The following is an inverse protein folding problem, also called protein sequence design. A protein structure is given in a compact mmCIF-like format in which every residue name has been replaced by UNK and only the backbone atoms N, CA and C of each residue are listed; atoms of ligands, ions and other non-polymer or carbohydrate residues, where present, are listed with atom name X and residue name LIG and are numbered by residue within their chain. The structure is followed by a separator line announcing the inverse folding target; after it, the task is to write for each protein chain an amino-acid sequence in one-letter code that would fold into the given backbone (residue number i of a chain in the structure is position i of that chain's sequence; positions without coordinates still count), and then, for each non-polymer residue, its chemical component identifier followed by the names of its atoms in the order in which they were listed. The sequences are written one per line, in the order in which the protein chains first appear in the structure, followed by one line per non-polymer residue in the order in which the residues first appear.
data_IF_706326039439
#
_entry.id   IF_706326039439
#
_cell.length_a   1.000
_cell.length_b   1.000
_cell.length_c   1.000
_cell.angle_alpha   90.00
_cell.angle_beta   90.00
_cell.angle_gamma   90.00
#
_symmetry.space_group_name_H-M   'P 1'
#
loop_
_entity.id
_entity.type
_entity.pdbx_description
1 polymer ?
#
# COMPACT_ATOMS: atom_id res chain seq x y z
N UNK A 1 -49.75 63.95 18.87
CA UNK A 1 -49.14 63.69 18.23
C UNK A 1 -49.09 62.22 17.76
N UNK A 2 -49.16 61.61 16.45
CA UNK A 2 -48.79 60.03 16.16
C UNK A 2 -48.38 59.11 16.58
N UNK A 3 -48.06 58.40 17.23
CA UNK A 3 -47.41 56.54 17.44
C UNK A 3 -48.23 56.22 16.74
N UNK A 4 -46.83 55.35 15.93
CA UNK A 4 -46.87 54.55 14.83
C UNK A 4 -46.55 53.15 15.42
N UNK A 5 -47.19 52.29 14.66
CA UNK A 5 -46.62 50.63 15.45
C UNK A 5 -45.98 50.36 14.23
N UNK A 6 -44.45 49.78 15.14
CA UNK A 6 -43.45 49.36 14.77
C UNK A 6 -43.55 47.49 15.24
N UNK A 7 -43.96 46.61 15.04
CA UNK A 7 -44.10 45.27 15.59
C UNK A 7 -45.08 44.31 14.53
N UNK A 8 -44.59 44.13 13.06
CA UNK A 8 -45.20 43.37 12.77
C UNK A 8 -43.96 42.32 11.31
N UNK A 9 -42.37 42.59 11.58
CA UNK A 9 -41.36 42.44 10.61
C UNK A 9 -40.67 40.84 11.49
N UNK A 10 -40.94 40.90 12.90
CA UNK A 10 -40.22 39.66 13.55
C UNK A 10 -40.96 38.49 13.76
N UNK A 11 -41.96 38.05 13.23
CA UNK A 11 -42.34 36.46 13.32
C UNK A 11 -42.11 35.55 11.91
N UNK A 12 -42.28 35.65 10.44
CA UNK A 12 -41.57 35.17 9.40
C UNK A 12 -40.70 34.47 9.11
N UNK A 13 -39.77 35.05 10.15
CA UNK A 13 -38.11 34.41 9.64
C UNK A 13 -37.69 33.42 10.76
N UNK A 14 -38.46 33.04 11.82
CA UNK A 14 -38.22 31.77 12.86
C UNK A 14 -38.86 30.63 12.27
N UNK A 15 -40.03 30.74 11.44
CA UNK A 15 -40.95 29.64 10.68
C UNK A 15 -40.11 28.88 9.73
N UNK A 16 -39.36 29.41 8.73
CA UNK A 16 -38.20 28.85 7.76
C UNK A 16 -37.14 28.37 8.42
N UNK A 17 -36.73 28.31 9.66
CA UNK A 17 -35.31 27.76 9.92
C UNK A 17 -36.30 26.24 10.47
N UNK A 18 -36.53 25.81 10.51
CA UNK A 18 -37.07 24.82 11.74
C UNK A 18 -37.95 23.82 10.73
N UNK A 19 -38.00 24.10 9.08
CA UNK A 19 -38.87 23.34 8.03
C UNK A 19 -37.30 22.60 7.24
N UNK A 20 -36.21 22.98 7.57
CA UNK A 20 -34.67 22.59 6.84
C UNK A 20 -34.14 21.39 7.07
N UNK A 21 -34.22 21.06 8.81
CA UNK A 21 -33.56 20.31 9.49
C UNK A 21 -34.64 18.79 9.48
N UNK A 22 -35.78 18.76 9.29
CA UNK A 22 -36.11 17.29 9.09
C UNK A 22 -36.47 16.67 7.79
N UNK A 23 -35.29 17.15 6.38
CA UNK A 23 -34.91 15.75 5.64
C UNK A 23 -33.79 15.90 5.48
N UNK A 24 -33.13 15.00 6.09
CA UNK A 24 -31.45 14.24 6.35
C UNK A 24 -32.20 12.71 5.88
N UNK A 25 -31.57 12.11 4.91
CA UNK A 25 -32.51 11.01 4.60
C UNK A 25 -31.52 10.47 5.54
N UNK A 26 -32.22 9.36 6.18
CA UNK A 26 -31.62 8.41 7.19
C UNK A 26 -31.57 7.17 6.94
N UNK A 27 -30.03 7.19 6.73
CA UNK A 27 -29.28 5.78 5.83
C UNK A 27 -29.83 4.87 6.88
N UNK A 28 -29.76 3.90 5.79
CA UNK A 28 -30.39 2.33 7.01
C UNK A 28 -28.79 2.16 7.90
N UNK A 29 -28.88 1.30 8.91
CA UNK A 29 -27.76 0.79 9.15
C UNK A 29 -27.39 -0.70 8.44
N UNK A 30 -28.17 -1.20 7.34
CA UNK A 30 -27.88 -1.86 6.20
C UNK A 30 -26.77 -1.08 4.96
N UNK A 31 -27.38 -0.06 4.54
CA UNK A 31 -26.37 0.71 3.31
C UNK A 31 -25.53 1.32 4.39
N UNK A 32 -25.19 1.61 5.42
CA UNK A 32 -23.82 1.86 5.98
C UNK A 32 -22.82 0.86 5.86
N UNK A 33 -23.32 -0.39 6.35
CA UNK A 33 -22.38 -1.97 6.14
C UNK A 33 -21.94 -2.10 4.88
N UNK A 34 -23.19 -1.82 3.78
CA UNK A 34 -22.75 -1.99 2.42
C UNK A 34 -21.53 -1.24 2.08
N UNK A 35 -21.61 0.02 2.39
CA UNK A 35 -20.68 1.07 1.79
C UNK A 35 -19.89 0.99 2.20
N UNK A 36 -19.20 0.37 3.99
CA UNK A 36 -18.11 0.10 4.48
C UNK A 36 -17.32 -1.28 3.67
N UNK A 37 -18.65 -2.17 3.30
CA UNK A 37 -17.86 -3.38 2.87
C UNK A 37 -17.20 -2.88 1.90
N UNK A 38 -18.02 -2.30 0.94
CA UNK A 38 -17.44 -1.66 -0.76
C UNK A 38 -16.17 -1.26 -0.16
N UNK A 39 -15.85 0.28 0.24
CA UNK A 39 -14.88 0.56 1.05
C UNK A 39 -13.27 0.19 1.20
N UNK A 40 -13.53 -1.07 1.99
CA UNK A 40 -12.68 -2.41 2.51
C UNK A 40 -12.44 -2.97 1.05
N UNK A 41 -13.10 -3.77 0.67
CA UNK A 41 -13.06 -4.10 -0.72
C UNK A 41 -12.07 -3.07 -1.63
N UNK A 42 -12.29 -1.89 -1.95
CA UNK A 42 -11.46 -1.15 -2.74
C UNK A 42 -9.70 -0.73 -2.54
N UNK A 43 -10.32 -0.34 -0.98
CA UNK A 43 -8.45 -0.22 -0.50
C UNK A 43 -7.63 -2.04 -0.62
N UNK A 44 -8.54 -3.09 -0.06
CA UNK A 44 -8.02 -4.19 -0.42
C UNK A 44 -7.57 -4.26 -2.13
N UNK A 45 -7.98 -4.08 -3.13
CA UNK A 45 -7.79 -4.19 -4.22
C UNK A 45 -6.49 -3.30 -4.83
N UNK A 46 -6.60 -1.78 -4.60
CA UNK A 46 -5.78 -1.36 -4.53
C UNK A 46 -4.07 -1.46 -3.83
N UNK A 47 -4.26 -1.71 -2.63
CA UNK A 47 -3.05 -2.77 -1.90
C UNK A 47 -2.72 -3.59 -2.66
N UNK A 48 -3.48 -4.83 -3.31
CA UNK A 48 -3.41 -5.74 -4.04
C UNK A 48 -2.51 -5.47 -5.37
N UNK A 49 -2.73 -3.89 -5.89
CA UNK A 49 -2.36 -3.98 -7.28
C UNK A 49 -0.84 -3.78 -7.09
N UNK A 50 -0.76 -2.76 -5.92
CA UNK A 50 0.82 -2.71 -5.65
C UNK A 50 1.52 -3.86 -4.91
N UNK A 51 0.71 -4.81 -4.08
CA UNK A 51 1.51 -5.99 -4.18
C UNK A 51 1.92 -6.83 -4.82
N UNK A 52 1.27 -7.10 -5.98
CA UNK A 52 1.47 -7.82 -7.04
C UNK A 52 1.96 -7.51 -8.69
N UNK A 53 2.79 -5.74 -8.29
CA UNK A 53 3.55 -5.39 -8.87
C UNK A 53 4.90 -6.10 -8.81
N UNK A 54 5.70 -5.76 -10.10
CA UNK A 54 7.01 -6.32 -10.34
C UNK A 54 8.00 -5.51 -9.38
N UNK A 55 7.60 -4.12 -8.66
CA UNK A 55 8.79 -3.44 -7.78
C UNK A 55 8.61 -3.94 -6.12
N UNK A 56 7.35 -5.10 -6.14
CA UNK A 56 7.38 -5.82 -4.85
C UNK A 56 7.60 -7.33 -5.05
N UNK A 57 7.34 -7.50 -6.08
CA UNK A 57 7.35 -9.23 -6.58
C UNK A 57 8.71 -9.64 -6.50
N UNK A 58 9.78 -8.98 -7.33
CA UNK A 58 11.30 -8.94 -7.71
C UNK A 58 11.85 -8.92 -6.42
N UNK A 59 11.44 -8.41 -5.29
CA UNK A 59 11.79 -8.68 -3.70
C UNK A 59 11.31 -9.57 -3.42
N UNK A 60 10.07 -10.36 -3.50
CA UNK A 60 9.44 -11.65 -3.07
C UNK A 60 9.54 -12.74 -3.83
N UNK A 61 10.36 -13.24 -4.41
CA UNK A 61 10.84 -14.35 -5.72
C UNK A 61 9.78 -15.63 -4.65
N UNK A 62 9.79 -16.65 -5.73
CA UNK A 62 9.35 -17.78 -4.81
C UNK A 62 10.30 -19.15 -4.87
N UNK A 63 11.66 -18.53 -5.19
CA UNK A 63 12.57 -19.01 -5.38
C UNK A 63 14.03 -18.51 -4.34
N UNK A 64 15.50 -18.86 -4.42
CA UNK A 64 16.51 -18.11 -3.79
C UNK A 64 16.98 -17.27 -4.83
N UNK A 65 16.69 -16.91 -5.81
CA UNK A 65 16.73 -16.17 -7.07
C UNK A 65 16.28 -14.57 -6.76
N UNK A 66 16.98 -13.36 -6.65
CA UNK A 66 16.40 -12.20 -6.91
C UNK A 66 15.94 -12.03 -8.18
N UNK A 67 14.73 -11.69 -8.39
CA UNK A 67 14.49 -10.82 -9.90
C UNK A 67 14.78 -9.50 -9.86
N UNK A 68 14.97 -9.20 -10.86
CA UNK A 68 15.26 -7.88 -11.47
C UNK A 68 14.31 -7.32 -12.53
N UNK A 69 15.05 -5.94 -13.20
CA UNK A 69 13.78 -5.36 -14.65
C UNK A 69 12.32 -5.21 -14.06
N UNK A 70 11.81 -5.29 -14.86
CA UNK A 70 10.17 -4.72 -15.42
C UNK A 70 9.48 -5.59 -15.88
N UNK A 71 10.52 -6.78 -16.21
CA UNK A 71 9.80 -7.65 -16.89
C UNK A 71 9.99 -9.19 -15.72
N UNK A 72 10.65 -8.54 -14.48
CA UNK A 72 11.35 -9.82 -13.46
C UNK A 72 11.66 -10.77 -13.89
N UNK A 73 12.85 -10.63 -14.70
CA UNK A 73 13.83 -11.69 -15.00
C UNK A 73 14.64 -12.15 -14.07
N UNK A 74 15.53 -13.03 -13.97
CA UNK A 74 16.29 -13.58 -12.66
C UNK A 74 17.73 -12.94 -12.57
N UNK A 75 18.05 -12.36 -11.32
CA UNK A 75 18.76 -11.33 -11.27
C UNK A 75 20.65 -11.59 -12.11
N UNK A 76 21.12 -10.80 -12.69
CA UNK A 76 22.66 -10.97 -13.14
C UNK A 76 23.63 -11.35 -12.24
N UNK A 77 24.56 -11.94 -12.24
CA UNK A 77 25.18 -12.45 -11.56
C UNK A 77 25.21 -13.25 -11.22
N UNK A 78 24.45 -14.51 -10.99
CA UNK A 78 24.53 -15.15 -10.11
C UNK A 78 24.02 -15.28 -8.80
N UNK A 79 23.14 -14.00 -8.60
CA UNK A 79 23.15 -13.47 -7.31
C UNK A 79 21.72 -15.06 -6.75
N UNK A 80 21.87 -14.88 -5.35
CA UNK A 80 20.64 -15.45 -4.62
C UNK A 80 20.40 -15.28 -3.09
N UNK A 81 19.37 -15.57 -2.60
CA UNK A 81 19.32 -14.87 -1.43
C UNK A 81 20.31 -15.06 -0.17
N UNK A 82 20.90 -16.27 -0.08
CA UNK A 82 21.93 -16.59 0.82
C UNK A 82 21.66 -16.99 2.11
N UNK A 83 22.19 -16.50 3.15
CA UNK A 83 21.45 -17.31 4.58
C UNK A 83 20.77 -16.31 5.35
N UNK A 84 20.77 -14.93 4.57
CA UNK A 84 20.16 -13.75 5.14
C UNK A 84 19.63 -12.95 4.62
N UNK A 85 18.92 -13.10 3.62
CA UNK A 85 18.56 -12.32 2.38
C UNK A 85 18.82 -11.80 1.88
N UNK A 86 20.55 -11.35 2.01
CA UNK A 86 21.12 -10.64 1.46
C UNK A 86 22.38 -10.90 0.58
N UNK A 87 22.01 -11.95 0.28
CA UNK A 87 23.36 -12.72 -0.89
C UNK A 87 24.39 -13.17 -0.28
N UNK A 88 25.28 -13.51 -1.06
CA UNK A 88 26.89 -14.39 -0.53
C UNK A 88 27.25 -13.55 0.19
N UNK A 89 28.35 -14.37 1.03
CA UNK A 89 29.25 -13.83 1.77
C UNK A 89 30.31 -13.01 0.84
N UNK A 90 30.55 -13.90 -0.32
CA UNK A 90 31.54 -13.20 -1.43
C UNK A 90 31.08 -12.19 -2.28
N UNK A 91 29.61 -11.93 -2.52
CA UNK A 91 28.81 -10.94 -3.03
C UNK A 91 27.48 -10.56 -2.48
N UNK A 92 27.86 -9.72 -1.59
CA UNK A 92 26.29 -9.31 -0.84
C UNK A 92 25.70 -8.59 -1.98
N UNK A 93 24.31 -8.16 -1.17
CA UNK A 93 23.46 -6.93 -1.82
C UNK A 93 23.71 -5.64 -2.32
N UNK A 94 24.58 -5.11 -0.90
CA UNK A 94 25.16 -4.20 -0.86
C UNK A 94 26.59 -3.68 -1.39
N UNK A 95 26.90 -4.52 -1.90
CA UNK A 95 28.11 -4.37 -2.73
C UNK A 95 27.84 -2.95 -3.73
N UNK A 96 26.80 -3.28 -4.61
CA UNK A 96 25.63 -2.57 -5.38
C UNK A 96 24.82 -1.69 -4.75
N UNK A 97 24.15 -2.29 -4.19
CA UNK A 97 23.11 -1.95 -4.00
C UNK A 97 22.86 -0.66 -2.59
N UNK A 98 23.41 0.59 -2.74
CA UNK A 98 23.81 1.74 -1.50
C UNK A 98 22.49 2.32 -0.57
N UNK A 99 22.64 2.89 0.22
CA UNK A 99 21.25 3.55 0.39
C UNK A 99 20.48 4.67 -0.12
N UNK A 100 20.74 4.64 -1.43
CA UNK A 100 20.22 5.75 -2.53
C UNK A 100 20.32 4.80 -4.01
N UNK A 101 19.68 5.52 -5.16
CA UNK A 101 19.89 5.10 -6.49
C UNK A 101 21.16 5.70 -6.45
N UNK A 102 21.70 5.10 -7.56
CA UNK A 102 23.02 5.35 -8.59
C UNK A 102 22.53 6.04 -9.78
N UNK A 103 22.23 7.14 -9.81
CA UNK A 103 21.90 7.41 -11.60
C UNK A 103 22.77 7.88 -12.58
N UNK A 104 24.28 7.46 -11.81
CA UNK A 104 24.93 7.27 -13.08
C UNK A 104 24.68 5.73 -13.79
N UNK A 105 25.03 4.95 -12.88
CA UNK A 105 24.97 3.20 -13.70
C UNK A 105 23.68 2.56 -13.42
N UNK A 106 22.55 3.45 -13.10
CA UNK A 106 21.30 2.91 -13.29
C UNK A 106 20.99 1.64 -11.86
N UNK A 107 22.16 1.52 -11.02
CA UNK A 107 21.44 0.38 -9.75
C UNK A 107 20.95 1.33 -8.94
N UNK A 108 20.15 0.33 -8.99
CA UNK A 108 18.88 1.06 -7.54
C UNK A 108 19.14 0.69 -6.31
N UNK A 109 18.82 1.41 -5.32
CA UNK A 109 19.64 1.40 -3.75
C UNK A 109 18.30 2.05 -2.94
N UNK A 110 18.36 1.55 -1.59
CA UNK A 110 17.71 2.16 -0.62
C UNK A 110 18.17 1.32 1.20
N UNK A 111 18.03 2.22 1.77
CA UNK A 111 18.23 1.89 3.31
C UNK A 111 17.96 -0.26 3.28
N UNK A 112 18.62 -0.86 3.96
CA UNK A 112 18.91 -2.18 4.22
C UNK A 112 18.43 -3.13 3.01
N UNK A 113 19.09 -2.78 1.69
CA UNK A 113 18.80 -3.62 0.66
C UNK A 113 18.58 -4.83 0.75
N UNK A 114 17.76 -5.93 0.43
CA UNK A 114 17.24 -7.28 0.94
C UNK A 114 16.33 -7.64 -0.05
N UNK A 115 16.34 -9.31 0.11
CA UNK A 115 15.03 -9.82 -0.20
C UNK A 115 14.68 -9.65 1.06
N UNK A 116 13.16 -10.22 0.57
CA UNK A 116 11.91 -10.87 1.99
C UNK A 116 12.21 -12.32 2.04
N UNK A 117 11.88 -12.18 3.39
CA UNK A 117 12.44 -13.45 3.73
C UNK A 117 11.60 -14.86 3.13
N UNK A 118 12.60 -15.68 2.88
CA UNK A 118 11.60 -17.18 1.82
C UNK A 118 9.83 -17.13 2.56
N UNK A 119 9.65 -17.06 3.56
CA UNK A 119 8.36 -17.48 4.24
C UNK A 119 7.33 -15.95 3.77
N UNK A 120 7.79 -15.24 2.87
CA UNK A 120 7.41 -14.38 2.15
C UNK A 120 7.74 -14.05 0.69
N UNK A 121 7.45 -14.91 -0.06
CA UNK A 121 7.68 -15.31 -1.21
C UNK A 121 6.40 -15.33 -1.82
N UNK A 122 6.26 -14.61 -3.18
CA UNK A 122 5.07 -13.95 -3.47
C UNK A 122 4.75 -14.33 -4.78
N UNK A 123 5.55 -14.61 -5.37
CA UNK A 123 5.74 -14.79 -6.84
C UNK A 123 5.08 -16.17 -7.00
N UNK A 124 3.70 -16.06 -8.12
CA UNK A 124 2.75 -17.11 -8.79
C UNK A 124 1.70 -17.37 -7.76
N UNK A 125 1.49 -16.74 -6.76
CA UNK A 125 0.38 -16.65 -5.24
C UNK A 125 -0.63 -15.60 -6.09
N UNK A 126 -2.10 -16.28 -5.89
CA UNK A 126 -3.02 -14.68 -5.87
C UNK A 126 -3.09 -13.91 -5.26
N UNK A 127 -3.79 -12.78 -5.44
CA UNK A 127 -3.73 -11.46 -4.33
C UNK A 127 -4.13 -12.26 -3.11
N UNK A 128 -5.33 -13.32 -2.77
CA UNK A 128 -6.12 -13.73 -1.82
C UNK A 128 -4.82 -14.77 -0.87
N UNK A 129 -4.02 -15.24 -1.56
CA UNK A 129 -2.74 -15.95 -1.07
C UNK A 129 -1.99 -14.98 -0.61
N UNK A 130 -1.72 -14.16 -0.79
CA UNK A 130 -0.32 -13.14 -0.59
C UNK A 130 -1.34 -12.24 0.81
N UNK A 131 -2.49 -11.84 0.61
CA UNK A 131 -2.99 -11.68 1.80
C UNK A 131 -3.44 -12.43 2.91
N UNK A 132 -3.67 -13.44 2.97
CA UNK A 132 -3.56 -15.12 3.76
C UNK A 132 -2.06 -15.21 3.96
N UNK A 133 -0.55 -15.00 3.23
CA UNK A 133 0.47 -14.70 4.04
C UNK A 133 0.91 -13.71 5.11
N UNK A 134 0.28 -12.91 4.58
CA UNK A 134 0.08 -11.58 5.08
C UNK A 134 -0.08 -11.49 6.45
N UNK A 135 -1.08 -12.02 6.94
CA UNK A 135 -2.01 -12.14 7.89
C UNK A 135 -1.30 -13.32 8.93
N UNK A 136 -0.80 -14.03 8.19
CA UNK A 136 -0.16 -15.67 9.02
C UNK A 136 1.29 -15.14 9.63
N UNK A 137 0.84 -15.35 11.17
CA UNK A 137 2.41 -14.70 11.69
C UNK A 137 3.74 -16.19 11.51
N UNK A 138 3.41 -16.92 11.30
CA UNK A 138 4.34 -18.23 10.89
C UNK A 138 5.27 -17.99 9.56
N UNK A 139 4.43 -17.03 8.61
CA UNK A 139 5.29 -16.82 7.46
C UNK A 139 5.35 -15.32 7.62
N UNK A 140 4.66 -14.05 8.14
CA UNK A 140 5.14 -12.61 8.06
C UNK A 140 6.49 -11.97 9.01
N UNK A 141 7.08 -13.17 9.70
CA UNK A 141 7.82 -12.02 10.50
C UNK A 141 7.28 -12.61 12.29
N UNK A 142 6.55 -13.01 12.30
CA UNK A 142 5.23 -13.26 13.40
C UNK A 142 5.03 -11.31 13.95
N UNK A 143 4.80 -10.65 12.96
CA UNK A 143 4.52 -9.48 13.34
C UNK A 143 3.10 -9.02 13.18
N UNK A 144 2.56 -8.15 13.91
CA UNK A 144 1.07 -7.67 14.15
C UNK A 144 0.71 -6.76 13.15
N UNK A 145 -0.61 -6.32 13.08
CA UNK A 145 -1.16 -5.91 11.66
C UNK A 145 -0.72 -4.62 12.28
N UNK A 146 -0.32 -3.80 13.58
CA UNK A 146 0.50 -2.28 13.35
C UNK A 146 2.03 -2.67 13.14
N UNK A 147 2.41 -3.30 13.04
CA UNK A 147 4.52 -3.68 12.63
C UNK A 147 4.15 -4.12 11.26
N UNK A 148 2.92 -4.54 10.37
CA UNK A 148 2.77 -4.50 9.11
C UNK A 148 2.34 -3.36 8.19
N UNK A 149 1.79 -2.89 9.19
CA UNK A 149 1.21 -1.09 8.49
C UNK A 149 2.74 -0.13 8.18
N UNK A 150 3.10 -0.26 9.44
CA UNK A 150 4.52 0.18 9.94
C UNK A 150 5.62 -0.10 8.12
N UNK A 151 5.51 -1.29 8.23
CA UNK A 151 6.38 -1.85 7.43
C UNK A 151 5.91 -1.39 5.94
N UNK A 152 4.73 -1.63 5.68
CA UNK A 152 4.10 -1.26 4.12
C UNK A 152 4.24 -0.35 4.04
N UNK A 153 3.63 1.37 5.58
CA UNK A 153 3.89 2.30 4.86
C UNK A 153 4.76 3.51 5.21
N UNK A 154 6.24 3.24 6.22
CA UNK A 154 6.97 4.06 6.90
C UNK A 154 8.39 3.02 6.42
N UNK A 155 8.57 2.04 5.70
CA UNK A 155 9.85 1.40 5.25
C UNK A 155 10.34 1.95 4.42
N UNK A 156 11.92 2.74 4.42
CA UNK A 156 12.20 2.74 3.13
C UNK A 156 12.57 2.29 2.05
N UNK A 157 12.82 0.83 2.14
CA UNK A 157 12.88 -0.11 1.64
C UNK A 157 11.59 -0.43 0.74
N UNK A 158 10.49 -0.64 1.16
CA UNK A 158 9.45 -0.61 0.93
C UNK A 158 8.81 0.51 -0.39
N UNK A 159 8.94 1.61 0.21
CA UNK A 159 8.61 2.73 -0.31
C UNK A 159 9.60 2.83 -1.77
N UNK A 160 10.20 2.93 -1.23
CA UNK A 160 11.17 2.92 -2.61
C UNK A 160 10.85 2.34 -3.97
N UNK A 161 9.38 1.78 -3.92
CA UNK A 161 8.76 1.27 -4.81
C UNK A 161 8.55 2.68 -5.41
N UNK A 162 8.35 3.37 -5.47
CA UNK A 162 7.87 5.15 -6.19
C UNK A 162 8.85 5.96 -6.34
N UNK A 163 9.92 5.53 -6.15
CA UNK A 163 11.30 6.08 -6.28
C UNK A 163 12.38 5.32 -6.71
N UNK A 164 12.19 4.09 -7.72
CA UNK A 164 12.88 3.47 -7.97
C UNK A 164 13.92 4.31 -9.00
N UNK A 165 13.93 5.03 -9.19
CA UNK A 165 15.45 5.55 -10.01
C UNK A 165 15.24 5.15 -11.09
N UNK A 166 16.43 4.80 -12.37
CA UNK A 166 16.56 4.88 -13.73
C UNK A 166 16.74 3.76 -14.21
N UNK A 167 16.92 2.80 -15.21
CA UNK A 167 17.45 1.92 -15.69
C UNK A 167 19.30 2.38 -16.18
N UNK A 168 19.81 1.61 -16.43
CA UNK A 168 21.41 2.11 -16.95
C UNK A 168 21.34 2.46 -18.09
N UNK A 169 20.17 2.83 -19.18
CA UNK A 169 20.19 3.12 -20.45
C UNK A 169 19.32 4.54 -19.71
N UNK A 170 18.97 5.12 -18.60
CA UNK A 170 18.49 6.32 -18.50
C UNK A 170 17.23 6.55 -18.63
N UNK A 171 16.24 5.28 -19.15
CA UNK A 171 15.08 5.36 -18.81
C UNK A 171 14.35 5.29 -17.65
N UNK A 172 12.96 5.50 -16.97
CA UNK A 172 12.63 5.58 -16.14
C UNK A 172 11.87 4.39 -15.49
N UNK A 173 12.00 3.61 -14.78
CA UNK A 173 11.73 2.09 -13.97
C UNK A 173 10.00 2.45 -13.76
N UNK A 174 9.03 1.35 -14.12
CA UNK A 174 7.78 1.38 -13.99
C UNK A 174 7.06 1.76 -12.77
N UNK A 175 6.70 2.52 -12.36
CA UNK A 175 5.76 2.70 -11.08
C UNK A 175 5.07 2.30 -10.68
N UNK A 176 4.75 1.39 -9.59
CA UNK A 176 3.21 0.78 -8.91
C UNK A 176 2.10 1.47 -9.38
N UNK A 177 1.23 1.12 -10.08
CA UNK A 177 -0.89 1.69 -10.70
C UNK A 177 -1.53 2.62 -9.57
N UNK A 178 -0.88 2.57 -8.55
CA UNK A 178 -1.49 3.29 -7.47
C UNK A 178 -0.28 4.30 -6.68
N UNK A 179 -0.80 5.55 -6.56
CA UNK A 179 -0.04 6.46 -5.75
C UNK A 179 0.93 6.03 -4.37
N UNK A 180 1.47 6.40 -4.02
CA UNK A 180 2.19 6.22 -2.90
C UNK A 180 1.32 6.75 -1.57
N UNK A 181 0.67 7.75 -1.72
CA UNK A 181 -0.21 8.20 -0.51
C UNK A 181 -1.49 7.40 -0.31
N UNK A 182 -2.04 7.02 -1.47
CA UNK A 182 -3.50 6.11 -1.71
C UNK A 182 -2.91 4.89 -1.74
N UNK A 183 -2.42 4.38 -1.42
CA UNK A 183 -1.40 2.56 -1.19
C UNK A 183 -1.94 3.06 0.21
N UNK A 184 -0.58 4.05 1.19
CA UNK A 184 -0.26 4.05 2.09
C UNK A 184 -1.62 4.14 2.85
N UNK A 185 -2.92 4.77 2.48
CA UNK A 185 -4.52 5.10 3.04
C UNK A 185 -5.09 3.40 3.20
N UNK A 186 -4.63 3.28 1.82
CA UNK A 186 -5.22 1.80 1.53
C UNK A 186 -4.90 0.46 2.74
N UNK A 187 -3.75 0.92 2.63
CA UNK A 187 -3.25 -0.15 3.89
C UNK A 187 -3.21 -0.12 4.83
N UNK A 188 -3.48 1.16 5.61
CA UNK A 188 -3.99 1.70 6.68
C UNK A 188 -5.45 1.34 7.20
N UNK A 189 -6.53 1.67 6.31
CA UNK A 189 -7.55 1.68 5.92
C UNK A 189 -7.99 -0.01 6.19
N UNK A 190 -7.28 -0.68 5.30
CA UNK A 190 -7.61 -2.47 5.19
C UNK A 190 -7.69 -3.35 6.95
N UNK A 191 -6.22 -2.58 7.13
CA UNK A 191 -5.91 -3.13 8.78
C UNK A 191 -7.05 -2.77 9.19
N UNK A 192 -7.18 -1.01 9.71
CA UNK A 192 -8.15 -0.63 10.62
C UNK A 192 -9.87 -1.15 10.47
N UNK A 193 -10.13 -1.67 9.34
CA UNK A 193 -11.70 -2.16 9.54
C UNK A 193 -11.27 -4.03 9.39
N UNK A 194 -10.05 -4.94 9.95
CA UNK A 194 -10.25 -6.02 10.36
C UNK A 194 -9.51 -6.60 9.38
N UNK A 195 -8.79 -5.94 8.24
CA UNK A 195 -8.14 -6.99 7.18
C UNK A 195 -8.89 -8.48 6.87
N UNK A 196 -10.05 -7.67 6.18
CA UNK A 196 -10.96 -8.75 5.57
C UNK A 196 -10.59 -9.47 4.14
N UNK A 197 -10.42 -10.35 3.87
CA UNK A 197 -10.03 -11.01 2.57
C UNK A 197 -11.22 -11.20 1.55
N UNK A 198 -11.82 -9.99 0.56
CA UNK A 198 -12.96 -10.60 0.18
C UNK A 198 -12.96 -11.57 -0.58
N UNK A 199 -14.28 -12.28 -0.46
CA UNK A 199 -15.24 -14.27 -0.71
C UNK A 199 -15.19 -13.92 -2.48
N UNK A 200 -14.48 -14.89 -3.07
CA UNK A 200 -14.89 -14.71 -4.67
C UNK A 200 -16.15 -14.92 -4.97
#
# INVERSE_FOLDING_TARGET
MKVKPIYIFLTLSVMGLLFTLANTPKISAYELLEEQSQSSNDDYDMMMDVLTHQRCMNCHPSDNIPKQGDDSHPHYFGMARGKDDHGFEATNCNTCHQSENNLNSGVPGAPHWALAPASMAWEGLTRQEIAERLLDKNTNGNRSHEELVEHMTEDDLVLWAWEPGIHANGEQRTLPPVSKEDFKKAVENWFANGAVIPSK
#
